data_IF_235820026510
#
_entry.id   IF_235820026510
#
_cell.length_a   1.000
_cell.length_b   1.000
_cell.length_c   1.000
_cell.angle_alpha   90.00
_cell.angle_beta   90.00
_cell.angle_gamma   90.00
#
_symmetry.space_group_name_H-M   'P 1'
#
loop_
_entity.id
_entity.type
_entity.pdbx_description
1 polymer ?
#
# COMPACT_ATOMS: atom_id res chain seq x y z
N UNK A 1 4.40 -8.22 -0.26
CA UNK A 1 3.41 -7.52 -1.38
C UNK A 1 3.81 -7.39 -2.50
N UNK A 2 2.73 -7.54 -3.39
CA UNK A 2 2.65 -8.01 -4.70
C UNK A 2 2.88 -6.52 -5.58
N UNK A 3 4.00 -5.98 -6.39
CA UNK A 3 4.11 -5.11 -7.52
C UNK A 3 3.41 -5.24 -8.75
N UNK A 4 2.52 -4.49 -9.26
CA UNK A 4 1.89 -4.90 -10.40
C UNK A 4 1.95 -3.51 -11.33
N UNK A 5 2.79 -3.53 -12.20
CA UNK A 5 2.59 -2.37 -13.23
C UNK A 5 1.63 -1.87 -13.89
N UNK A 6 1.31 -0.48 -13.79
CA UNK A 6 0.19 -0.08 -15.05
C UNK A 6 0.47 0.30 -16.03
N UNK A 7 -0.92 0.67 -17.09
CA UNK A 7 -0.13 1.32 -18.17
C UNK A 7 0.23 2.73 -18.07
N UNK A 8 0.23 3.38 -16.92
CA UNK A 8 0.81 4.69 -16.73
C UNK A 8 1.87 4.67 -15.95
N UNK A 9 3.64 5.17 -16.90
CA UNK A 9 4.95 4.71 -16.31
C UNK A 9 4.85 5.58 -14.72
N UNK A 10 6.12 4.34 -13.98
CA UNK A 10 5.71 4.70 -12.67
C UNK A 10 4.85 4.89 -11.71
N UNK A 11 3.37 4.60 -12.21
CA UNK A 11 2.49 4.16 -11.41
C UNK A 11 2.47 2.84 -11.17
N UNK A 12 2.43 1.66 -10.24
CA UNK A 12 2.53 0.60 -9.87
C UNK A 12 1.12 0.77 -8.45
N UNK A 13 0.69 -0.34 -8.59
CA UNK A 13 -0.49 -0.76 -7.81
C UNK A 13 0.75 -1.93 -6.85
N UNK A 14 -0.01 -1.73 -5.67
CA UNK A 14 1.07 -2.54 -4.30
C UNK A 14 -0.10 -3.31 -3.93
N UNK A 15 0.16 -4.89 -4.10
CA UNK A 15 -1.03 -5.56 -3.10
C UNK A 15 -0.52 -6.24 -1.95
N UNK A 16 -0.73 -5.42 -0.82
CA UNK A 16 -0.16 -6.05 0.64
C UNK A 16 -0.97 -7.92 0.87
N UNK A 17 0.27 -8.19 1.87
CA UNK A 17 -0.58 -9.58 2.22
C UNK A 17 -1.47 -9.19 2.84
N UNK A 18 -2.77 -9.49 3.05
CA UNK A 18 -3.93 -9.84 4.45
C UNK A 18 -3.83 -11.21 4.77
N UNK A 19 -3.54 -10.83 6.13
CA UNK A 19 -3.45 -12.01 6.84
C UNK A 19 -5.10 -12.27 7.79
N UNK A 20 -5.84 -12.57 7.68
CA UNK A 20 -7.54 -12.70 8.33
C UNK A 20 -7.80 -13.81 9.49
N UNK A 21 -8.71 -13.78 10.73
CA UNK A 21 -9.16 -14.37 11.46
C UNK A 21 -10.19 -14.14 11.97
N UNK A 22 -10.59 -14.76 12.76
CA UNK A 22 -12.15 -14.65 13.35
C UNK A 22 -12.32 -12.86 14.61
N UNK A 23 -11.44 -12.81 14.04
CA UNK A 23 -10.81 -11.38 15.17
C UNK A 23 -11.25 -10.13 14.27
N UNK A 24 -11.01 -10.13 12.71
CA UNK A 24 -10.40 -8.91 11.45
C UNK A 24 -9.30 -9.40 10.88
N UNK A 25 -8.62 -8.29 10.46
CA UNK A 25 -7.79 -8.70 9.70
C UNK A 25 -6.77 -7.78 10.20
N UNK A 26 -5.43 -8.18 9.59
CA UNK A 26 -4.26 -7.61 9.70
C UNK A 26 -3.36 -7.50 8.59
N UNK A 27 -2.34 -5.99 8.13
CA UNK A 27 -1.61 -6.14 7.12
C UNK A 27 -0.74 -4.80 7.37
N UNK A 28 0.43 -5.27 6.45
CA UNK A 28 1.42 -3.49 6.74
C UNK A 28 1.17 -3.22 5.92
N UNK A 29 0.47 -1.84 5.57
CA UNK A 29 0.36 -0.75 4.41
C UNK A 29 1.75 0.04 3.83
N UNK A 30 2.34 -0.46 5.23
CA UNK A 30 3.93 0.06 4.66
C UNK A 30 4.91 -0.36 5.76
N UNK A 31 6.27 -0.99 4.97
CA UNK A 31 7.25 -1.60 5.40
C UNK A 31 8.53 -0.73 4.11
N UNK A 32 9.80 0.03 4.73
CA UNK A 32 10.54 0.29 4.40
C UNK A 32 11.35 -0.64 3.17
N UNK A 33 11.58 -1.45 4.12
CA UNK A 33 12.17 -2.20 3.57
C UNK A 33 11.89 -3.03 2.37
N UNK A 34 10.16 -3.91 3.16
CA UNK A 34 9.78 -4.33 1.43
C UNK A 34 9.37 -3.16 0.51
N UNK A 35 9.23 -2.13 0.46
CA UNK A 35 8.78 -1.33 -0.38
C UNK A 35 10.39 -1.19 -1.87
N UNK A 36 11.19 -0.85 -0.45
CA UNK A 36 12.79 -0.69 -1.43
C UNK A 36 13.20 -1.69 -1.94
N UNK A 37 12.88 -3.09 -1.59
CA UNK A 37 13.48 -4.22 -2.30
C UNK A 37 12.02 -4.49 -3.49
N UNK A 38 10.94 -4.65 -3.18
CA UNK A 38 10.00 -4.64 -4.04
C UNK A 38 9.82 -3.65 -5.56
N UNK A 39 9.82 -2.48 -5.12
CA UNK A 39 9.34 -1.66 -5.82
C UNK A 39 10.07 -0.13 -6.35
N UNK A 40 11.15 -0.70 -5.51
CA UNK A 40 12.36 0.36 -5.91
C UNK A 40 12.29 1.69 -5.01
N UNK A 41 11.37 1.70 -4.08
CA UNK A 41 11.00 2.90 -3.38
C UNK A 41 11.39 3.01 -2.12
N UNK A 42 12.44 4.41 -2.62
CA UNK A 42 13.34 4.64 -1.35
C UNK A 42 13.28 6.33 -0.76
N UNK A 43 12.13 6.51 -0.90
CA UNK A 43 11.83 7.31 -0.35
C UNK A 43 11.88 7.61 0.73
N UNK A 44 11.80 8.60 1.72
CA UNK A 44 11.70 9.11 3.37
C UNK A 44 10.02 9.16 3.31
N UNK A 45 9.76 8.02 4.46
CA UNK A 45 7.91 8.11 4.68
C UNK A 45 8.18 9.42 5.90
N UNK A 46 7.47 10.81 5.50
CA UNK A 46 7.65 11.57 6.41
C UNK A 46 6.38 11.99 7.46
N UNK A 47 5.21 11.79 6.78
CA UNK A 47 3.92 11.66 7.19
C UNK A 47 2.39 10.85 6.58
N UNK A 48 1.78 10.33 6.85
CA UNK A 48 0.30 9.63 6.60
C UNK A 48 -0.93 10.34 7.02
N UNK A 49 -1.63 10.27 6.35
CA UNK A 49 -2.74 10.72 6.05
C UNK A 49 -3.64 9.52 5.57
N UNK A 50 -4.80 9.45 6.78
CA UNK A 50 -5.70 8.67 6.73
C UNK A 50 -7.05 9.05 7.27
N UNK A 51 -8.09 9.00 5.88
CA UNK A 51 -9.83 9.76 5.64
C UNK A 51 -10.75 8.31 5.26
N UNK A 52 -11.68 8.85 5.71
CA UNK A 52 -13.00 7.38 5.45
C UNK A 52 -13.90 8.86 4.80
N UNK A 53 -13.98 8.47 3.71
CA UNK A 53 -15.60 9.05 2.69
C UNK A 53 -16.92 8.39 2.73
N UNK A 54 -17.68 9.12 3.10
CA UNK A 54 -19.05 8.56 2.37
C UNK A 54 -18.97 8.38 0.96
N UNK A 55 -20.22 7.42 0.80
CA UNK A 55 -20.70 7.54 -1.06
C UNK A 55 -20.78 8.89 -1.38
N UNK A 56 -20.35 9.10 -2.65
CA UNK A 56 -20.39 10.73 -3.20
C UNK A 56 -19.50 11.35 -2.52
N UNK A 57 -18.36 11.15 -2.44
CA UNK A 57 -17.58 12.34 -2.12
C UNK A 57 -16.73 11.87 -3.26
N UNK A 58 -15.76 13.09 -3.85
CA UNK A 58 -15.21 13.36 -4.72
C UNK A 58 -13.62 13.62 -4.41
#
# INVERSE_FOLDING_TARGET
MKVIQTEIHDALILEPKVFGDARGFFLESYNKRVLAEAAGIRAEFVQDNHSRSARGVL
#
